data_IF_676392836041
#
_entry.id   IF_676392836041
#
_cell.length_a   1.000
_cell.length_b   1.000
_cell.length_c   1.000
_cell.angle_alpha   90.00
_cell.angle_beta   90.00
_cell.angle_gamma   90.00
#
_symmetry.space_group_name_H-M   'P 1'
#
loop_
_entity.id
_entity.type
_entity.pdbx_description
1 polymer ?
#
# COMPACT_ATOMS: atom_id res chain seq x y z
N UNK A 1 17.11 16.19 3.54
CA UNK A 1 16.94 15.41 5.10
C UNK A 1 15.79 15.04 4.91
N UNK A 2 15.10 13.73 5.12
CA UNK A 2 14.02 13.24 5.27
C UNK A 2 12.99 14.00 6.36
N UNK A 3 11.98 14.14 6.32
CA UNK A 3 11.30 14.68 7.55
C UNK A 3 10.61 13.63 8.73
N UNK A 4 11.17 12.94 9.78
CA UNK A 4 10.56 12.08 10.81
C UNK A 4 9.18 12.24 11.06
N UNK A 5 8.15 11.49 11.00
CA UNK A 5 6.84 11.93 11.73
C UNK A 5 7.26 11.10 13.00
N UNK A 6 7.16 11.74 13.89
CA UNK A 6 6.56 11.09 15.19
C UNK A 6 4.90 11.17 15.68
N UNK A 7 4.31 10.77 15.86
CA UNK A 7 3.31 10.68 16.63
C UNK A 7 2.97 9.33 17.78
N UNK A 8 2.04 9.50 18.88
CA UNK A 8 2.00 8.30 19.87
C UNK A 8 1.58 7.23 18.81
N UNK A 9 0.89 7.03 17.86
CA UNK A 9 -0.16 5.95 17.13
C UNK A 9 1.25 5.45 16.10
N UNK A 10 2.01 6.25 15.47
CA UNK A 10 2.32 6.12 13.71
C UNK A 10 3.87 7.11 14.09
N UNK A 11 4.82 6.14 13.97
CA UNK A 11 6.37 6.52 13.44
C UNK A 11 6.83 6.48 12.09
N UNK A 12 7.31 7.24 11.64
CA UNK A 12 7.92 7.17 10.23
C UNK A 12 9.73 7.59 10.84
N UNK A 13 10.61 6.55 10.70
CA UNK A 13 12.26 6.98 10.13
C UNK A 13 12.86 6.36 9.41
N UNK A 14 13.53 7.83 8.64
CA UNK A 14 14.42 7.26 7.63
C UNK A 14 15.56 7.71 8.13
N UNK A 15 16.12 6.48 8.05
CA UNK A 15 17.33 6.76 8.69
C UNK A 15 18.79 6.33 8.00
N UNK A 16 19.88 6.20 8.37
CA UNK A 16 21.30 6.00 7.33
C UNK A 16 21.47 5.17 6.44
N UNK A 17 20.29 3.90 6.53
CA UNK A 17 20.49 2.95 5.63
C UNK A 17 19.96 2.99 4.44
N UNK A 18 19.40 3.66 3.97
CA UNK A 18 18.45 4.24 2.81
C UNK A 18 17.13 3.04 3.11
N UNK A 19 16.71 3.07 4.40
CA UNK A 19 15.62 2.09 4.36
C UNK A 19 14.76 3.17 5.30
N UNK A 20 13.41 3.00 5.10
CA UNK A 20 12.25 3.62 5.62
C UNK A 20 11.74 2.43 6.70
N UNK A 21 11.45 2.77 7.96
CA UNK A 21 10.80 2.03 8.88
C UNK A 21 9.83 2.91 9.13
N UNK A 22 8.23 1.97 9.36
CA UNK A 22 7.09 2.47 9.50
C UNK A 22 6.69 1.43 10.61
N UNK A 23 6.45 2.14 12.31
CA UNK A 23 5.77 1.68 13.28
C UNK A 23 4.87 2.29 14.00
N UNK A 24 3.92 1.06 13.89
CA UNK A 24 2.97 1.15 15.04
C UNK A 24 2.72 1.49 16.54
N UNK A 25 1.79 1.64 17.41
CA UNK A 25 1.74 1.19 18.71
C UNK A 25 0.83 -0.02 18.43
N UNK A 26 1.10 -0.57 19.21
CA UNK A 26 0.76 -2.32 19.29
C UNK A 26 -0.68 -2.91 19.46
N UNK A 27 -1.16 -1.44 20.50
CA UNK A 27 -2.62 -1.89 20.57
C UNK A 27 -3.37 -0.97 19.30
N UNK A 28 -2.85 0.07 19.08
CA UNK A 28 -3.78 -0.05 17.33
C UNK A 28 -3.89 -1.22 16.67
N UNK A 29 -2.57 -1.56 16.69
CA UNK A 29 -2.60 -2.97 15.46
C UNK A 29 -3.41 -3.94 15.70
N UNK A 30 -3.63 -4.10 17.65
CA UNK A 30 -4.52 -5.31 17.70
C UNK A 30 -6.14 -4.99 17.81
N UNK A 31 -6.58 -3.53 17.53
CA UNK A 31 -7.87 -3.04 17.53
C UNK A 31 -8.43 -3.15 16.04
N UNK A 32 -7.47 -2.91 15.04
CA UNK A 32 -7.84 -2.50 14.17
C UNK A 32 -7.25 -3.54 12.97
N UNK A 33 -5.86 -3.98 13.26
CA UNK A 33 -5.31 -5.16 12.23
C UNK A 33 -4.48 -4.89 11.24
N UNK A 34 -4.99 -3.23 10.94
CA UNK A 34 -3.85 -2.30 9.99
C UNK A 34 -3.61 -3.16 8.14
N UNK A 35 -4.30 -4.47 8.21
CA UNK A 35 -3.99 -5.20 7.49
C UNK A 35 -4.29 -4.70 5.64
N UNK A 36 -4.78 -3.53 5.79
CA UNK A 36 -5.16 -2.64 4.17
C UNK A 36 -3.75 -1.97 4.00
N UNK A 37 -3.51 -2.27 2.74
CA UNK A 37 -2.43 -1.50 2.35
C UNK A 37 -2.50 -0.03 2.08
N UNK A 38 -1.66 0.79 2.83
CA UNK A 38 -1.61 2.45 2.39
C UNK A 38 -0.20 2.77 1.90
N UNK A 39 -0.41 3.57 1.21
CA UNK A 39 0.18 4.02 0.16
C UNK A 39 1.26 5.38 0.74
N UNK A 40 2.69 5.11 0.64
CA UNK A 40 3.56 5.27 1.25
C UNK A 40 3.90 6.32 0.25
N UNK A 41 4.45 7.67 -0.07
CA UNK A 41 4.86 8.46 -1.14
C UNK A 41 6.15 8.69 -1.14
N UNK A 42 7.64 8.22 -1.98
CA UNK A 42 8.90 8.30 -1.64
C UNK A 42 9.17 9.64 -2.65
N UNK A 43 10.29 10.31 -2.50
CA UNK A 43 10.84 11.34 -3.33
C UNK A 43 12.31 10.63 -3.88
N UNK A 44 12.16 9.70 -5.25
CA UNK A 44 13.47 9.30 -5.88
C UNK A 44 14.26 9.97 -6.98
N UNK A 45 15.56 9.22 -6.62
CA UNK A 45 16.69 10.32 -7.58
C UNK A 45 16.44 10.94 -8.76
N UNK A 46 16.23 11.89 -9.60
CA UNK A 46 15.88 12.19 -10.79
C UNK A 46 16.92 11.89 -11.86
N UNK A 47 16.34 11.13 -13.27
CA UNK A 47 16.48 10.09 -14.01
C UNK A 47 17.10 8.75 -13.36
N UNK A 48 16.53 8.58 -12.42
CA UNK A 48 16.22 6.85 -12.21
C UNK A 48 15.07 5.86 -13.39
N UNK A 49 15.63 5.00 -13.34
CA UNK A 49 15.27 4.01 -13.91
C UNK A 49 15.01 2.61 -13.73
N UNK A 50 14.16 1.74 -14.13
CA UNK A 50 14.01 0.25 -13.46
C UNK A 50 14.35 0.16 -11.82
N UNK A 51 13.61 0.86 -11.44
CA UNK A 51 13.93 1.26 -9.70
C UNK A 51 12.74 -0.63 -9.40
N UNK A 52 12.62 -0.70 -8.16
CA UNK A 52 13.24 -2.36 -7.16
C UNK A 52 12.64 -1.91 -6.16
N UNK A 53 11.03 -2.00 -5.65
CA UNK A 53 10.84 -1.88 -4.01
C UNK A 53 10.52 -3.25 -3.36
N UNK A 54 11.20 -3.24 -2.34
CA UNK A 54 11.24 -4.44 -1.09
C UNK A 54 10.59 -3.82 -0.04
N UNK A 55 9.66 -4.94 0.93
CA UNK A 55 9.75 -4.80 1.73
C UNK A 55 10.22 -6.18 2.84
N UNK A 56 9.84 -5.55 4.27
CA UNK A 56 10.19 -6.80 5.50
C UNK A 56 9.59 -6.35 6.30
N UNK A 57 9.12 -6.91 7.73
CA UNK A 57 8.17 -6.83 8.30
C UNK A 57 9.02 -6.89 9.94
N UNK A 58 10.12 -7.83 9.90
CA UNK A 58 11.21 -7.77 11.24
C UNK A 58 12.50 -7.82 10.47
N UNK A 59 13.27 -7.24 11.19
CA UNK A 59 14.81 -7.05 10.95
C UNK A 59 15.32 -8.31 10.81
N UNK A 60 15.02 -9.59 11.14
CA UNK A 60 15.56 -10.31 10.83
C UNK A 60 15.42 -11.24 9.71
N UNK A 61 13.82 -10.89 8.98
CA UNK A 61 13.87 -11.55 7.93
C UNK A 61 14.32 -11.00 6.74
N UNK A 62 14.19 -11.85 5.63
CA UNK A 62 14.13 -11.42 4.18
C UNK A 62 13.67 -10.89 3.92
N UNK A 63 14.27 -9.94 2.93
CA UNK A 63 13.94 -9.06 2.39
C UNK A 63 12.58 -9.68 0.97
N UNK A 64 11.29 -9.10 0.47
CA UNK A 64 10.15 -9.52 -0.29
C UNK A 64 10.40 -8.54 -1.32
N UNK A 65 10.72 -8.65 -2.25
CA UNK A 65 10.06 -7.53 -3.75
C UNK A 65 9.10 -7.55 -3.91
N UNK A 66 8.15 -6.50 -3.98
CA UNK A 66 6.78 -6.20 -4.15
C UNK A 66 6.63 -6.20 -5.16
N UNK A 67 5.47 -6.34 -6.08
CA UNK A 67 4.91 -6.69 -6.96
C UNK A 67 4.81 -4.69 -7.47
N UNK A 68 5.44 -4.25 -8.87
CA UNK A 68 5.53 -3.34 -9.76
C UNK A 68 4.02 -3.01 -10.34
N UNK A 69 3.34 -1.57 -10.19
CA UNK A 69 2.41 -1.69 -11.14
C UNK A 69 2.63 -0.23 -12.01
N UNK A 70 2.11 -0.38 -12.94
CA UNK A 70 1.89 1.24 -13.69
C UNK A 70 0.07 2.11 -13.53
N UNK A 71 0.10 3.22 -14.44
CA UNK A 71 -0.85 3.97 -13.68
C UNK A 71 -2.08 3.53 -14.87
N UNK A 72 -1.80 2.46 -15.72
CA UNK A 72 -2.62 1.84 -16.78
C UNK A 72 -3.41 0.19 -15.75
N UNK A 73 -2.72 -0.14 -14.89
CA UNK A 73 -3.27 -1.61 -14.33
C UNK A 73 -4.29 -0.92 -13.83
N UNK A 74 -5.36 -1.85 -13.45
CA UNK A 74 -6.26 -1.83 -12.68
C UNK A 74 -6.14 -2.23 -11.75
N UNK A 75 -6.02 -2.37 -10.20
CA UNK A 75 -4.88 -2.78 -8.99
C UNK A 75 -6.15 -1.93 -7.55
N UNK A 76 -6.46 -2.53 -6.77
CA UNK A 76 -6.85 -2.26 -5.40
C UNK A 76 -6.46 -2.55 -4.32
N UNK A 77 -6.39 -2.14 -3.22
CA UNK A 77 -5.88 -2.88 -1.83
C UNK A 77 -5.34 -3.98 -2.02
N UNK A 78 -4.07 -3.89 -2.75
CA UNK A 78 -2.92 -4.99 -2.83
C UNK A 78 -1.70 -4.18 -2.64
N UNK A 79 -0.75 -5.11 -2.07
CA UNK A 79 0.93 -4.66 -1.43
C UNK A 79 1.43 -4.83 -3.59
N UNK A 80 2.13 -3.56 -3.45
CA UNK A 80 1.96 -2.89 -4.78
C UNK A 80 3.04 -1.92 -4.77
N UNK A 81 4.00 -1.77 -5.89
CA UNK A 81 4.90 -0.58 -6.14
C UNK A 81 3.98 0.25 -7.53
N UNK A 82 3.62 1.48 -7.46
CA UNK A 82 4.02 2.40 -8.79
C UNK A 82 5.43 3.37 -8.61
N UNK A 83 6.30 2.93 -9.68
CA UNK A 83 7.28 4.15 -9.83
C UNK A 83 6.38 5.16 -10.71
N UNK A 84 6.21 6.54 -10.47
CA UNK A 84 6.18 7.87 -11.23
C UNK A 84 7.47 8.33 -11.65
N UNK A 85 8.29 8.18 -12.85
CA UNK A 85 9.72 8.35 -12.69
C UNK A 85 10.24 10.03 -13.76
N UNK A 86 8.59 10.14 -14.36
CA UNK A 86 8.40 11.93 -14.53
C UNK A 86 8.22 12.85 -13.82
N UNK A 87 7.51 12.46 -12.52
CA UNK A 87 7.30 12.65 -11.21
C UNK A 87 8.31 12.61 -9.84
N UNK A 88 9.23 12.05 -10.22
CA UNK A 88 10.74 11.68 -9.53
C UNK A 88 9.86 10.79 -8.44
N UNK A 89 8.54 10.16 -7.93
CA UNK A 89 7.82 9.40 -7.15
C UNK A 89 7.45 8.11 -7.33
N UNK A 90 7.98 7.31 -5.79
CA UNK A 90 7.80 6.15 -6.32
C UNK A 90 6.52 6.02 -4.72
N UNK A 91 5.41 5.53 -5.15
CA UNK A 91 3.90 5.24 -4.30
C UNK A 91 4.42 3.87 -4.06
N UNK A 92 4.09 3.30 -2.92
CA UNK A 92 4.56 2.35 -2.06
C UNK A 92 3.24 2.12 -1.19
N UNK A 93 2.55 0.81 -1.75
CA UNK A 93 1.35 0.35 -1.02
C UNK A 93 1.86 -1.12 -0.28
N UNK A 94 1.52 -0.45 1.15
CA UNK A 94 2.29 -1.63 2.08
C UNK A 94 1.07 -1.70 3.37
N UNK A 95 0.68 -3.08 3.49
CA UNK A 95 -0.42 -3.12 5.16
C UNK A 95 0.55 -3.58 6.26
N UNK A 96 -0.07 -3.57 7.19
CA UNK A 96 0.94 -4.33 8.57
C UNK A 96 0.70 -6.19 8.41
N UNK A 97 1.61 -6.63 9.12
CA UNK A 97 1.42 -8.33 8.93
C UNK A 97 0.98 -8.30 9.89
N UNK A 98 -0.14 -9.63 10.36
CA UNK A 98 -0.36 -9.99 11.17
C UNK A 98 0.48 -10.14 12.69
N UNK A 99 1.60 -10.46 12.39
CA UNK A 99 2.95 -10.56 13.48
C UNK A 99 3.62 -9.20 13.65
N UNK A 100 4.03 -8.48 13.23
CA UNK A 100 4.36 -7.21 12.99
C UNK A 100 4.20 -5.63 13.19
N UNK A 101 3.71 -4.67 14.08
CA UNK A 101 3.74 -3.53 14.18
C UNK A 101 5.41 -2.51 13.26
N UNK A 102 5.30 -3.16 12.48
CA UNK A 102 6.39 -2.13 11.88
C UNK A 102 6.59 -2.75 10.14
N UNK A 103 6.66 -1.90 9.45
CA UNK A 103 7.29 -2.14 8.22
C UNK A 103 8.66 -1.31 7.44
N UNK A 104 9.57 -2.32 7.53
CA UNK A 104 10.83 -1.80 6.86
C UNK A 104 10.85 -1.80 5.20
N UNK A 105 10.93 -0.46 4.61
CA UNK A 105 11.04 -0.27 2.62
C UNK A 105 12.27 0.08 2.23
N UNK A 106 12.54 -0.59 1.18
CA UNK A 106 13.81 -0.19 0.78
C UNK A 106 13.71 0.07 -1.02
N UNK A 107 14.21 0.75 -1.75
CA UNK A 107 14.36 1.04 -2.87
C UNK A 107 15.90 0.51 -3.61
N UNK A 108 15.98 0.01 -4.22
CA UNK A 108 17.12 -0.40 -5.25
C UNK A 108 17.15 0.05 -6.79
N UNK A 109 18.24 -0.20 -7.31
CA UNK A 109 18.65 -0.03 -8.33
C UNK A 109 17.83 -1.61 -9.12
N UNK A 110 18.23 -2.00 -10.76
CA UNK A 110 18.31 -2.97 -11.11
C UNK A 110 19.41 -3.84 -10.69
N UNK A 111 20.38 -3.40 -10.43
CA UNK A 111 21.63 -4.28 -9.71
C UNK A 111 21.59 -4.77 -8.45
N UNK A 112 20.71 -4.04 -7.48
CA UNK A 112 20.15 -4.68 -6.18
C UNK A 112 20.64 -3.43 -5.21
N UNK A 113 21.64 -2.17 -5.83
CA UNK A 113 21.93 -1.15 -4.96
C UNK A 113 21.01 -0.63 -4.40
N UNK A 114 20.75 -0.56 -3.20
CA UNK A 114 19.86 1.09 -2.17
C UNK A 114 19.88 2.31 -2.69
N UNK A 115 18.77 2.72 -3.66
CA UNK A 115 18.79 4.12 -3.65
C UNK A 115 18.56 5.29 -2.66
N UNK A 116 18.96 6.29 -2.67
CA UNK A 116 18.51 7.45 -1.67
C UNK A 116 17.36 7.50 -1.62
N UNK A 117 16.33 7.15 -1.43
CA UNK A 117 14.92 7.53 -1.29
C UNK A 117 14.29 8.19 -0.01
N UNK A 118 13.35 9.31 0.00
CA UNK A 118 12.97 10.28 0.78
C UNK A 118 11.60 10.10 1.04
N UNK A 119 11.56 9.59 1.84
CA UNK A 119 9.67 9.66 2.52
C UNK A 119 9.34 10.80 2.74
N UNK A 120 8.10 11.41 1.71
CA UNK A 120 7.29 12.72 2.04
C UNK A 120 6.12 12.73 2.60
N UNK A 121 5.31 12.08 1.91
CA UNK A 121 4.25 11.71 2.65
C UNK A 121 3.25 10.58 2.81
N UNK A 122 2.09 10.54 3.30
CA UNK A 122 1.27 8.83 2.75
C UNK A 122 -0.01 9.49 2.40
N UNK A 123 0.04 8.87 0.75
CA UNK A 123 -1.28 9.72 -0.03
C UNK A 123 -2.61 9.69 0.56
N UNK A 124 -3.56 10.26 0.05
CA UNK A 124 -5.01 10.36 0.92
C UNK A 124 -5.52 9.78 0.90
N UNK A 125 -5.48 9.17 -0.25
CA UNK A 125 -6.13 7.68 -1.05
C UNK A 125 -5.28 6.73 -1.78
N UNK A 126 -5.66 5.69 -1.48
CA UNK A 126 -4.77 4.38 -2.08
C UNK A 126 -3.86 4.48 -3.31
N UNK A 127 -3.17 4.64 -3.90
CA UNK A 127 -2.04 4.48 -5.01
C UNK A 127 -1.92 6.16 -5.69
N UNK A 128 -2.48 6.90 -4.85
CA UNK A 128 -2.66 8.59 -4.81
C UNK A 128 -3.61 8.51 -6.01
N UNK A 129 -4.51 8.01 -5.98
CA UNK A 129 -6.31 8.57 -6.37
C UNK A 129 -6.27 9.41 -6.19
N UNK A 130 -8.08 10.18 -6.81
CA UNK A 130 -8.57 11.09 -6.23
C UNK A 130 -9.78 11.09 -5.79
N UNK A 131 -9.83 9.95 -5.42
CA UNK A 131 -11.19 9.31 -4.50
C UNK A 131 -11.66 7.89 -4.53
N UNK A 132 -12.17 7.45 -3.36
CA UNK A 132 -12.32 5.89 -3.12
C UNK A 132 -13.75 5.76 -3.17
N UNK A 133 -14.49 4.84 -3.64
CA UNK A 133 -15.43 4.36 -3.99
C UNK A 133 -15.62 2.75 -3.77
N UNK A 134 -16.82 2.66 -2.86
CA UNK A 134 -17.33 1.77 -2.67
C UNK A 134 -18.44 1.25 -3.06
N UNK A 135 -18.93 0.09 -3.26
CA UNK A 135 -20.55 -0.70 -3.60
C UNK A 135 -20.45 -1.36 -2.68
N UNK A 136 -21.91 -1.62 -1.96
CA UNK A 136 -22.66 -2.21 -1.49
C UNK A 136 -23.54 -3.09 -1.71
N UNK A 137 -24.26 -4.05 -1.09
CA UNK A 137 -25.56 -4.75 -1.61
C UNK A 137 -25.83 -5.20 -0.13
N UNK A 138 -27.10 -4.71 -0.01
CA UNK A 138 -28.12 -4.95 1.15
C UNK A 138 -29.48 -5.48 0.48
N UNK A 139 -29.98 -5.94 2.06
CA UNK A 139 -30.92 -6.32 1.88
C UNK A 139 -31.15 -7.61 1.20
N UNK A 140 -30.65 -8.75 1.20
CA UNK A 140 -30.94 -10.01 0.46
C UNK A 140 -31.87 -10.74 0.94
N UNK A 141 -33.08 -10.81 0.37
CA UNK A 141 -34.24 -12.13 0.56
C UNK A 141 -34.53 -12.67 -0.64
N UNK A 142 -35.22 -14.00 -0.20
CA UNK A 142 -35.70 -14.58 -0.81
C UNK A 142 -36.63 -14.04 -2.00
N UNK A 143 -37.07 -13.19 -1.85
CA UNK A 143 -38.00 -12.50 -3.44
C UNK A 143 -37.04 -11.39 -3.75
N UNK A 144 -35.49 -11.50 -3.41
CA UNK A 144 -34.57 -10.38 -4.45
C UNK A 144 -33.86 -11.43 -5.13
N UNK A 145 -33.50 -12.49 -4.48
CA UNK A 145 -32.47 -13.54 -4.38
C UNK A 145 -31.67 -13.20 -6.12
N UNK A 146 -32.54 -13.76 -7.13
CA UNK A 146 -31.86 -13.70 -8.50
C UNK A 146 -31.49 -12.03 -9.13
N UNK A 147 -31.59 -10.97 -8.31
CA UNK A 147 -31.04 -9.40 -8.61
C UNK A 147 -29.95 -9.70 -8.16
N UNK A 148 -29.96 -10.11 -6.64
CA UNK A 148 -28.19 -10.17 -5.85
C UNK A 148 -27.58 -11.03 -6.34
N UNK A 149 -27.60 -12.05 -6.91
CA UNK A 149 -26.36 -13.12 -7.60
C UNK A 149 -26.46 -12.21 -9.08
N UNK A 150 -27.66 -11.91 -10.07
CA UNK A 150 -27.18 -10.95 -10.87
C UNK A 150 -26.32 -9.84 -10.66
N UNK A 151 -26.39 -9.31 -9.52
CA UNK A 151 -26.17 -7.86 -9.21
C UNK A 151 -24.16 -8.37 -9.18
N UNK A 152 -23.98 -9.85 -8.06
CA UNK A 152 -22.08 -9.62 -7.78
C UNK A 152 -21.98 -10.51 -9.01
N UNK A 153 -22.84 -10.99 -10.19
CA UNK A 153 -22.05 -11.35 -11.23
C UNK A 153 -21.59 -10.04 -11.90
N UNK A 154 -22.48 -9.20 -12.15
CA UNK A 154 -22.64 -7.68 -12.93
C UNK A 154 -20.45 -7.19 -12.69
N UNK A 155 -20.61 -6.70 -11.24
CA UNK A 155 -19.78 -6.63 -10.52
C UNK A 155 -18.52 -7.59 -10.13
N UNK A 156 -18.40 -8.82 -10.47
CA UNK A 156 -17.42 -10.10 -11.07
C UNK A 156 -16.49 -9.61 -12.27
N UNK A 157 -17.79 -9.21 -13.30
CA UNK A 157 -17.46 -9.29 -14.66
C UNK A 157 -16.54 -8.03 -14.96
N UNK A 158 -16.59 -6.73 -14.28
CA UNK A 158 -15.93 -5.69 -14.21
C UNK A 158 -15.08 -5.96 -13.05
N UNK A 159 -14.65 -7.35 -12.22
CA UNK A 159 -13.43 -7.01 -11.50
C UNK A 159 -13.68 -5.57 -10.29
N UNK A 160 -14.47 -5.88 -10.07
CA UNK A 160 -14.85 -4.67 -9.07
C UNK A 160 -15.66 -5.40 -7.91
N UNK A 161 -15.10 -4.81 -6.43
CA UNK A 161 -15.52 -5.17 -4.98
C UNK A 161 -16.71 -4.98 -4.82
N UNK A 162 -17.91 -5.45 -4.35
CA UNK A 162 -18.67 -5.60 -3.85
C UNK A 162 -18.78 -5.88 -2.51
N UNK A 163 -19.39 -5.25 -1.62
CA UNK A 163 -19.53 -5.37 0.19
C UNK A 163 -20.93 -6.12 -0.25
N UNK A 164 -21.14 -7.24 0.59
CA UNK A 164 -22.68 -7.74 0.73
C UNK A 164 -22.82 -7.44 2.13
N UNK A 165 -24.19 -6.31 2.85
CA UNK A 165 -24.62 -6.69 4.24
C UNK A 165 -25.86 -7.46 4.03
N UNK A 166 -25.83 -8.39 5.06
CA UNK A 166 -26.33 -9.51 5.61
C UNK A 166 -27.11 -9.43 6.51
#
# INVERSE_FOLDING_TARGET
MGSDVHSPILSIDSGWRNETIITIDAQTHIDYGLAYPVTYEFIIPAGSDGLQSHRRFQVTHDWSQMIEKTSEDFFNGIEAVRFDYDENTAYVSVGFSEFSDSIFIKLTDNDGNSIEATYSAMSQYYDNRDAAVTATADDWAGWVNDKFVQTCQIFRSFNLWLSCAI
#
